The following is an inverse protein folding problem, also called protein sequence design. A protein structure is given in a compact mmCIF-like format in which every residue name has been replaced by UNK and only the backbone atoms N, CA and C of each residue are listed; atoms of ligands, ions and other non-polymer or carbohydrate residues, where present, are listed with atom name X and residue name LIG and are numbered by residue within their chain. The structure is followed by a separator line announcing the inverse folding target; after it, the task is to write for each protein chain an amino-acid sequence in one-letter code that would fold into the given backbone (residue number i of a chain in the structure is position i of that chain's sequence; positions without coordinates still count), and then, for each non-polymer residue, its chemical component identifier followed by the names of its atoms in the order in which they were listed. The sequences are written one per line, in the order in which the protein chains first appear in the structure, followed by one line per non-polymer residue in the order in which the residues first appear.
data_IF_449156612986
#
_entry.id   IF_449156612986
#
_cell.length_a   1.000
_cell.length_b   1.000
_cell.length_c   1.000
_cell.angle_alpha   90.00
_cell.angle_beta   90.00
_cell.angle_gamma   90.00
#
_symmetry.space_group_name_H-M   'P 1'
#
loop_
_entity.id
_entity.type
_entity.pdbx_description
1 polymer ?
#
# COMPACT_ATOMS: atom_id res chain seq x y z
N UNK A 1 -16.61 -47.69 -5.35
CA UNK A 1 -17.11 -46.37 -4.80
C UNK A 1 -16.38 -45.91 -3.83
N UNK A 2 -15.96 -46.70 -2.93
CA UNK A 2 -15.64 -45.86 -1.50
C UNK A 2 -14.02 -45.67 -1.73
N UNK A 3 -13.11 -46.64 -3.06
CA UNK A 3 -11.87 -46.33 -3.17
C UNK A 3 -11.69 -44.96 -4.14
N UNK A 4 -12.85 -44.63 -4.69
CA UNK A 4 -12.25 -43.22 -5.63
C UNK A 4 -12.45 -41.96 -4.19
N UNK A 5 -13.74 -42.46 -3.67
CA UNK A 5 -13.90 -41.22 -2.66
C UNK A 5 -12.53 -40.76 -1.76
N UNK A 6 -12.05 -42.10 -1.23
CA UNK A 6 -10.64 -41.50 -0.47
C UNK A 6 -9.34 -41.19 -1.32
N UNK A 7 -9.12 -41.58 -2.56
CA UNK A 7 -8.50 -40.63 -3.72
C UNK A 7 -8.61 -39.16 -3.70
N UNK A 8 -10.26 -39.12 -3.83
CA UNK A 8 -10.72 -37.19 -4.01
C UNK A 8 -10.19 -36.51 -2.65
N UNK A 9 -10.29 -37.59 -1.30
CA UNK A 9 -10.62 -36.60 -0.23
C UNK A 9 -8.68 -36.37 -0.05
N UNK A 10 -7.76 -37.11 -0.52
CA UNK A 10 -6.57 -36.66 -0.40
C UNK A 10 -5.97 -35.88 -1.25
N UNK A 11 -6.57 -36.14 -2.48
CA UNK A 11 -6.18 -35.23 -3.63
C UNK A 11 -6.49 -33.99 -2.89
N UNK A 12 -7.66 -33.96 -2.65
CA UNK A 12 -8.15 -32.32 -2.05
C UNK A 12 -7.68 -31.86 -0.79
N UNK A 13 -7.03 -32.78 -0.22
CA UNK A 13 -6.33 -32.30 1.34
C UNK A 13 -4.98 -32.05 0.99
N UNK A 14 -4.21 -32.58 0.08
CA UNK A 14 -2.78 -32.02 -1.05
C UNK A 14 -2.82 -30.72 -1.72
N UNK A 15 -3.64 -30.58 -2.36
CA UNK A 15 -4.28 -29.40 -3.08
C UNK A 15 -4.42 -27.82 -2.05
N UNK A 16 -5.13 -28.46 -0.64
CA UNK A 16 -5.37 -27.64 0.30
C UNK A 16 -4.03 -27.24 1.08
N UNK A 17 -3.34 -28.11 1.13
CA UNK A 17 -2.57 -28.14 1.56
C UNK A 17 -0.90 -27.58 0.70
N UNK A 18 -1.77 -27.70 -0.77
CA UNK A 18 -0.30 -26.85 -1.54
C UNK A 18 -0.81 -25.27 -1.65
N UNK A 19 -2.10 -25.24 -1.66
CA UNK A 19 -2.72 -24.10 -1.95
C UNK A 19 -1.90 -22.96 -0.09
N UNK A 20 -2.17 -23.81 0.79
CA UNK A 20 -1.10 -23.19 2.09
C UNK A 20 0.06 -23.37 2.21
N UNK A 21 0.76 -23.97 1.38
CA UNK A 21 2.20 -23.51 1.37
C UNK A 21 2.65 -22.44 0.30
N UNK A 22 1.42 -21.84 -0.80
CA UNK A 22 1.91 -20.91 -1.37
C UNK A 22 1.82 -19.44 -0.44
N UNK A 23 1.63 -19.52 0.55
CA UNK A 23 1.26 -18.02 1.32
C UNK A 23 2.56 -17.79 2.04
N UNK A 24 3.81 -19.00 1.94
CA UNK A 24 4.99 -18.01 2.49
C UNK A 24 5.42 -17.90 1.38
N UNK A 25 5.44 -16.48 0.65
CA UNK A 25 6.13 -15.98 0.01
C UNK A 25 7.12 -15.17 1.06
N UNK A 26 7.95 -15.70 1.20
CA UNK A 26 9.25 -15.15 2.28
C UNK A 26 10.21 -14.82 1.01
N UNK A 27 9.54 -13.49 0.01
CA UNK A 27 10.31 -13.63 -1.26
C UNK A 27 11.21 -11.80 -1.38
N UNK A 28 12.59 -12.56 -1.13
CA UNK A 28 13.33 -11.73 -1.22
C UNK A 28 13.08 -10.91 -2.67
N UNK A 29 14.39 -9.85 -2.83
CA UNK A 29 14.14 -9.10 -3.94
C UNK A 29 15.18 -10.15 -5.08
N UNK A 30 14.90 -9.66 -6.39
CA UNK A 30 15.38 -10.63 -7.60
C UNK A 30 16.95 -10.27 -7.90
N UNK A 31 17.39 -11.40 -7.89
CA UNK A 31 19.08 -11.31 -7.78
C UNK A 31 19.54 -10.74 -9.47
N UNK A 32 19.86 -9.50 -9.11
CA UNK A 32 20.33 -8.62 -10.42
C UNK A 32 21.66 -8.92 -10.99
N UNK A 33 22.62 -9.96 -9.44
CA UNK A 33 23.83 -10.66 -10.55
C UNK A 33 23.92 -11.52 -11.23
N UNK A 34 22.89 -12.12 -11.61
CA UNK A 34 22.52 -13.41 -12.13
C UNK A 34 22.67 -12.90 -13.62
N UNK A 35 22.24 -12.29 -14.10
CA UNK A 35 21.96 -11.84 -15.14
C UNK A 35 23.39 -11.71 -16.05
N UNK A 36 24.17 -10.80 -15.40
CA UNK A 36 25.80 -10.19 -15.63
C UNK A 36 26.66 -11.33 -15.74
N UNK A 37 26.81 -12.23 -14.72
CA UNK A 37 27.55 -12.95 -14.63
C UNK A 37 27.31 -14.44 -14.69
N UNK A 38 26.96 -14.91 -16.50
CA UNK A 38 26.66 -16.17 -16.16
C UNK A 38 27.89 -17.04 -16.23
N UNK A 39 27.57 -17.83 -15.05
CA UNK A 39 28.59 -19.11 -14.99
C UNK A 39 29.28 -18.76 -13.39
N UNK A 40 29.30 -17.17 -13.05
CA UNK A 40 29.51 -17.41 -11.85
C UNK A 40 28.64 -17.51 -10.14
N UNK A 41 28.78 -17.44 -9.10
CA UNK A 41 27.92 -17.82 -8.17
C UNK A 41 27.88 -16.42 -7.56
N UNK A 42 27.99 -15.16 -8.22
CA UNK A 42 27.66 -14.17 -7.17
C UNK A 42 25.80 -13.80 -7.13
N UNK A 43 25.56 -12.95 -5.94
CA UNK A 43 24.31 -13.00 -6.16
C UNK A 43 24.44 -11.97 -5.09
N UNK A 44 23.49 -11.02 -4.84
CA UNK A 44 22.81 -9.59 -4.35
C UNK A 44 21.68 -9.45 -4.09
N UNK A 45 20.67 -9.15 -2.85
CA UNK A 45 19.73 -9.38 -2.07
C UNK A 45 19.66 -8.06 -1.24
N UNK A 46 18.48 -7.40 -1.35
CA UNK A 46 17.60 -6.44 -0.82
C UNK A 46 16.74 -7.31 -0.07
N UNK A 47 16.36 -7.36 1.24
CA UNK A 47 15.54 -8.27 1.98
C UNK A 47 15.23 -7.80 3.34
N UNK A 48 13.88 -7.12 3.42
CA UNK A 48 13.13 -7.18 4.79
C UNK A 48 12.88 -8.29 5.29
N UNK A 49 13.35 -8.71 6.27
CA UNK A 49 13.41 -9.90 7.03
C UNK A 49 11.70 -9.97 7.45
N UNK A 50 10.83 -10.55 6.97
CA UNK A 50 9.90 -11.11 7.54
C UNK A 50 10.23 -12.22 8.86
N UNK A 51 8.83 -11.80 9.70
CA UNK A 51 9.77 -12.54 10.89
C UNK A 51 10.21 -12.58 12.68
N UNK A 52 11.43 -11.35 11.65
CA UNK A 52 12.44 -11.03 12.42
C UNK A 52 11.85 -10.78 13.82
N UNK A 53 12.55 -11.16 14.68
CA UNK A 53 12.13 -10.84 16.38
C UNK A 53 12.20 -9.28 16.86
N UNK A 54 13.17 -8.76 16.17
CA UNK A 54 13.54 -7.10 16.61
C UNK A 54 12.39 -6.39 15.65
N UNK A 55 11.35 -6.62 14.87
CA UNK A 55 10.48 -5.89 14.32
C UNK A 55 9.43 -5.66 15.29
N UNK A 56 9.36 -4.17 15.33
CA UNK A 56 8.08 -3.83 15.68
C UNK A 56 6.75 -3.59 14.85
N UNK A 57 5.50 -4.49 15.39
CA UNK A 57 4.62 -4.08 14.58
C UNK A 57 3.45 -4.19 15.47
N UNK A 58 2.75 -3.33 15.69
CA UNK A 58 1.63 -3.32 16.32
C UNK A 58 0.27 -3.84 15.65
N UNK A 59 -0.20 -4.51 16.33
CA UNK A 59 -1.63 -5.19 16.17
C UNK A 59 -3.10 -3.91 16.02
N UNK A 60 -2.58 -3.88 16.72
CA UNK A 60 -3.63 -2.05 16.96
C UNK A 60 -3.04 -0.97 17.62
N UNK A 61 -4.08 -0.09 17.09
CA UNK A 61 -4.05 1.56 17.76
C UNK A 61 -4.95 1.82 17.72
N UNK A 62 -5.48 2.59 18.96
CA UNK A 62 -6.37 3.40 18.80
C UNK A 62 -7.01 4.58 18.10
N UNK A 63 -7.89 5.70 17.75
CA UNK A 63 -8.16 6.65 17.32
C UNK A 63 -7.22 7.53 17.85
N UNK A 64 -6.19 8.34 17.38
CA UNK A 64 -5.57 9.83 17.70
C UNK A 64 -4.36 9.08 18.39
N UNK A 65 -4.30 8.09 18.74
CA UNK A 65 -2.84 7.38 18.98
C UNK A 65 -1.97 7.28 18.51
N UNK A 66 -0.45 7.25 18.62
CA UNK A 66 0.33 6.96 18.17
C UNK A 66 1.73 5.88 17.84
N UNK A 67 1.78 5.02 17.57
CA UNK A 67 2.47 3.80 17.23
C UNK A 67 4.18 4.15 17.10
N UNK A 68 4.81 3.42 17.14
CA UNK A 68 6.16 2.85 16.05
C UNK A 68 5.97 2.50 15.65
N UNK A 69 6.33 1.87 14.17
CA UNK A 69 6.54 0.44 13.31
C UNK A 69 7.81 0.29 13.11
N UNK A 70 8.39 -0.57 13.50
CA UNK A 70 9.78 -0.98 12.72
C UNK A 70 10.07 -2.53 12.23
N UNK A 71 10.78 -2.35 10.88
CA UNK A 71 11.31 -3.46 10.42
C UNK A 71 12.42 -3.44 10.17
N UNK A 72 13.46 -5.00 9.96
CA UNK A 72 14.85 -4.40 9.41
C UNK A 72 14.35 -5.46 8.36
N UNK A 73 15.64 -4.29 7.74
CA UNK A 73 16.08 -4.43 6.14
C UNK A 73 17.45 -5.24 6.03
N UNK A 74 18.01 -6.36 5.45
CA UNK A 74 19.26 -6.89 4.79
C UNK A 74 20.00 -6.42 3.74
N UNK A 75 21.20 -6.18 3.49
CA UNK A 75 21.63 -6.73 2.17
C UNK A 75 22.50 -7.70 2.40
N UNK A 76 22.14 -8.54 1.90
CA UNK A 76 22.43 -10.22 1.57
C UNK A 76 22.76 -10.44 0.56
N UNK A 77 23.95 -11.84 0.66
CA UNK A 77 24.75 -12.54 -0.40
C UNK A 77 26.30 -12.26 -0.64
N UNK A 78 26.51 -12.72 -2.02
CA UNK A 78 27.82 -12.55 -2.74
C UNK A 78 28.01 -11.70 -3.30
N UNK A 79 28.46 -9.94 -3.38
CA UNK A 79 28.44 -9.43 -4.94
C UNK A 79 29.81 -9.34 -5.21
N UNK A 80 30.95 -9.54 -4.70
CA UNK A 80 32.51 -8.93 -4.96
C UNK A 80 32.63 -7.89 -4.52
N UNK A 81 33.39 -7.32 -5.78
CA UNK A 81 33.28 -5.79 -5.83
C UNK A 81 32.87 -5.17 -5.29
N UNK A 82 31.59 -4.67 -5.31
CA UNK A 82 30.54 -3.95 -5.01
C UNK A 82 29.35 -4.27 -4.07
N UNK A 83 29.67 -4.35 -3.04
CA UNK A 83 29.16 -5.47 -1.77
C UNK A 83 27.79 -4.50 -1.47
N UNK A 84 27.88 -2.80 -1.31
CA UNK A 84 27.43 -2.32 -1.07
C UNK A 84 26.06 -1.42 -1.96
N UNK A 85 25.08 -1.27 -1.33
CA UNK A 85 23.82 -0.88 -2.05
C UNK A 85 23.21 0.63 -1.61
N UNK A 86 23.34 1.60 -2.96
CA UNK A 86 23.12 3.09 -2.27
C UNK A 86 22.03 2.62 -2.38
N UNK A 87 21.21 4.58 -2.17
CA UNK A 87 20.03 4.76 -1.90
C UNK A 87 19.01 4.10 -1.34
N UNK A 88 19.17 3.44 -0.58
CA UNK A 88 18.49 2.30 0.01
C UNK A 88 17.42 2.80 1.07
N UNK A 89 15.89 2.83 0.81
CA UNK A 89 14.97 3.40 1.22
C UNK A 89 13.85 2.59 1.54
N UNK A 90 12.86 2.66 2.44
CA UNK A 90 11.79 2.03 2.44
C UNK A 90 10.42 2.99 2.80
N UNK A 91 9.37 2.66 1.88
CA UNK A 91 8.29 3.17 2.53
C UNK A 91 7.03 2.43 3.26
N UNK A 92 6.40 2.92 4.45
CA UNK A 92 5.32 2.67 4.88
C UNK A 92 3.78 3.43 4.23
N UNK A 93 2.94 2.68 3.74
CA UNK A 93 1.46 3.07 3.43
C UNK A 93 1.04 2.53 4.07
N UNK A 94 -0.50 2.73 4.42
CA UNK A 94 -1.77 2.56 5.05
C UNK A 94 -2.79 1.70 3.48
N UNK A 95 -2.82 0.84 3.43
CA UNK A 95 -3.85 0.00 2.45
C UNK A 95 -4.95 0.62 2.50
N UNK A 96 -5.98 0.65 3.01
CA UNK A 96 -7.05 0.76 3.45
C UNK A 96 -7.61 2.41 4.11
N UNK A 97 -7.17 3.36 4.48
CA UNK A 97 -6.91 4.63 4.90
C UNK A 97 -7.19 4.70 6.40
N UNK A 98 -7.37 3.74 7.44
CA UNK A 98 -7.69 3.67 8.88
C UNK A 98 -6.49 4.33 9.41
N UNK A 99 -5.03 4.61 9.16
CA UNK A 99 -4.00 5.22 9.78
C UNK A 99 -3.35 5.72 8.64
N UNK A 100 -2.78 6.84 9.74
CA UNK A 100 -1.69 7.59 8.89
C UNK A 100 -0.12 7.53 9.07
N UNK A 101 0.68 7.98 8.37
CA UNK A 101 2.44 7.79 8.36
C UNK A 101 2.75 9.25 8.33
N UNK A 102 3.19 9.15 9.68
CA UNK A 102 4.01 10.73 9.63
C UNK A 102 5.12 11.20 8.11
N UNK A 103 6.19 10.04 8.35
CA UNK A 103 6.57 10.12 6.93
C UNK A 103 6.87 8.84 7.03
N UNK A 104 6.36 8.74 5.23
CA UNK A 104 5.87 7.87 4.66
C UNK A 104 7.58 6.91 4.50
N UNK A 105 7.97 7.70 3.53
CA UNK A 105 9.59 7.19 3.36
C UNK A 105 10.62 7.51 4.91
N UNK A 106 11.28 6.33 4.82
CA UNK A 106 12.21 6.08 5.87
C UNK A 106 13.74 6.00 4.58
N UNK A 107 14.73 6.82 4.93
CA UNK A 107 16.06 6.67 4.45
C UNK A 107 17.30 6.02 5.17
N UNK A 108 17.53 4.91 4.61
CA UNK A 108 18.83 4.21 4.97
C UNK A 108 20.26 4.49 4.39
N UNK A 109 20.23 5.03 3.12
CA UNK A 109 21.23 6.02 2.62
C UNK A 109 22.21 4.01 1.40
N UNK A 110 22.93 4.24 2.28
CA UNK A 110 24.22 3.15 2.18
C UNK A 110 23.94 2.15 2.96
N UNK A 111 23.94 0.70 2.61
CA UNK A 111 23.61 -0.27 3.02
C UNK A 111 24.41 -1.38 2.84
N UNK A 112 25.87 -1.52 3.66
CA UNK A 112 26.50 -2.61 3.07
C UNK A 112 26.40 -3.62 3.53
N UNK A 113 26.83 -5.36 3.16
CA UNK A 113 26.26 -6.68 3.59
C UNK A 113 26.01 -6.62 5.11
N UNK A 114 24.90 -5.87 6.10
CA UNK A 114 24.52 -5.91 6.76
C UNK A 114 23.07 -5.40 7.43
N UNK A 115 22.72 -5.73 8.39
CA UNK A 115 21.22 -5.66 9.08
C UNK A 115 21.20 -4.59 9.05
N UNK A 116 20.44 -3.39 9.31
CA UNK A 116 19.59 -2.16 9.45
C UNK A 116 17.93 -2.10 10.07
N UNK A 117 17.46 -1.22 11.08
CA UNK A 117 16.61 -0.83 11.11
C UNK A 117 16.00 0.38 10.26
N UNK A 118 14.55 0.29 9.98
CA UNK A 118 13.62 1.38 9.08
C UNK A 118 12.62 1.44 10.04
N UNK A 119 12.05 2.56 10.57
CA UNK A 119 11.25 2.58 11.42
C UNK A 119 10.23 4.07 11.29
N UNK A 120 8.90 3.96 11.61
CA UNK A 120 7.51 4.71 11.12
C UNK A 120 6.52 5.51 12.90
N UNK A 121 6.50 6.52 12.60
CA UNK A 121 5.45 7.19 13.55
C UNK A 121 4.05 6.67 12.71
N UNK A 122 3.36 6.28 13.05
CA UNK A 122 1.40 6.03 12.77
C UNK A 122 0.75 6.66 13.80
N UNK A 123 -0.25 7.32 13.37
CA UNK A 123 -1.45 7.64 13.84
C UNK A 123 -2.80 6.92 13.65
N UNK A 124 -3.85 6.55 14.36
CA UNK A 124 -4.57 6.31 14.13
C UNK A 124 -5.78 7.10 13.71
N UNK A 125 -6.29 6.75 12.51
CA UNK A 125 -7.32 7.81 11.71
C UNK A 125 -8.73 7.67 11.70
N UNK A 126 -9.08 6.27 11.39
CA UNK A 126 -10.85 5.73 11.69
C UNK A 126 -10.57 3.98 12.32
N UNK A 127 -11.81 4.27 12.66
CA UNK A 127 -12.10 2.66 12.72
C UNK A 127 -11.78 1.59 11.69
N UNK A 128 -11.44 0.54 12.22
CA UNK A 128 -11.26 -0.45 10.98
C UNK A 128 -9.85 -1.47 10.81
N UNK A 129 -9.88 -2.61 9.65
CA UNK A 129 -9.06 -3.49 9.27
C UNK A 129 -8.30 -2.47 8.40
N UNK A 130 -6.72 -2.21 8.95
CA UNK A 130 -5.44 -2.12 7.51
C UNK A 130 -4.64 -3.30 7.70
N UNK A 131 -3.89 -2.75 6.52
CA UNK A 131 -2.66 -3.37 6.14
C UNK A 131 -1.48 -2.35 5.70
N UNK A 132 -0.41 -3.02 6.66
CA UNK A 132 0.68 -2.20 6.33
C UNK A 132 1.70 -2.56 5.22
N UNK A 133 1.38 -1.50 4.09
CA UNK A 133 2.09 -2.07 2.64
C UNK A 133 3.53 -1.27 2.75
N UNK A 134 4.64 -2.05 3.07
CA UNK A 134 5.95 -2.38 3.43
C UNK A 134 6.77 -2.36 1.90
N UNK A 135 7.47 -1.38 1.69
CA UNK A 135 8.61 -1.46 0.38
C UNK A 135 9.94 -0.94 0.48
N UNK A 136 10.55 -1.90 -0.06
CA UNK A 136 12.18 -1.52 0.14
C UNK A 136 12.47 -1.09 -1.08
N UNK A 137 13.80 -0.26 -1.26
CA UNK A 137 13.79 0.10 -2.81
C UNK A 137 15.50 0.46 -2.73
N UNK A 138 16.43 0.40 -3.38
CA UNK A 138 17.93 0.70 -3.90
C UNK A 138 18.85 0.49 -4.77
N UNK A 139 19.72 0.62 -4.95
CA UNK A 139 20.49 0.77 -6.35
C UNK A 139 21.87 0.14 -6.03
N UNK A 140 22.73 -0.17 -7.04
CA UNK A 140 24.15 -0.21 -7.12
C UNK A 140 24.65 0.68 -7.87
N UNK A 141 24.99 2.45 -7.50
CA UNK A 141 25.93 3.14 -8.42
C UNK A 141 27.07 2.58 -9.04
N UNK A 142 27.47 1.78 -8.58
CA UNK A 142 29.21 1.65 -8.90
C UNK A 142 29.67 0.43 -9.58
N UNK A 143 28.35 -0.25 -9.94
CA UNK A 143 28.90 -1.06 -10.75
C UNK A 143 28.41 -0.53 -12.37
N UNK A 144 29.81 -0.31 -12.98
CA UNK A 144 30.09 0.15 -13.98
C UNK A 144 29.15 0.26 -15.22
N UNK A 145 28.61 -0.95 -15.21
CA UNK A 145 27.53 -1.22 -16.86
C UNK A 145 25.83 -1.29 -16.22
N UNK A 146 25.47 -1.02 -15.48
CA UNK A 146 23.88 -1.14 -15.19
C UNK A 146 23.57 -0.60 -13.65
N UNK A 147 23.33 0.61 -13.91
CA UNK A 147 22.34 0.76 -12.59
C UNK A 147 21.04 -0.62 -11.97
N UNK A 148 21.39 -1.21 -11.45
CA UNK A 148 20.62 -2.32 -10.85
C UNK A 148 20.05 -1.96 -10.09
N UNK A 149 18.64 -2.14 -10.01
CA UNK A 149 17.59 -1.97 -8.75
C UNK A 149 16.74 -3.04 -8.02
N UNK A 150 17.14 -2.67 -6.84
CA UNK A 150 16.57 -3.74 -5.92
C UNK A 150 15.58 -3.05 -5.56
N UNK A 151 14.55 -4.26 -5.23
CA UNK A 151 13.23 -4.16 -4.26
C UNK A 151 12.61 -5.39 -4.09
N UNK A 152 12.37 -4.94 -2.58
CA UNK A 152 11.64 -6.09 -2.07
C UNK A 152 10.13 -5.30 -1.26
N UNK A 153 9.30 -6.28 -0.95
CA UNK A 153 8.23 -5.87 -0.10
C UNK A 153 7.96 -6.43 1.29
N UNK A 154 7.25 -6.39 1.84
CA UNK A 154 6.82 -7.19 3.74
C UNK A 154 5.83 -7.86 2.86
N UNK A 155 6.04 -9.35 2.78
CA UNK A 155 5.26 -10.18 2.23
C UNK A 155 4.87 -11.50 3.02
N UNK A 156 3.86 -12.00 3.89
CA UNK A 156 2.54 -10.65 3.10
C UNK A 156 2.03 -9.95 4.18
N UNK A 157 1.71 -8.39 3.72
CA UNK A 157 1.82 -7.38 4.36
C UNK A 157 1.33 -7.48 5.81
N UNK A 158 1.63 -6.97 6.68
CA UNK A 158 1.00 -6.85 7.90
C UNK A 158 -0.09 -6.25 8.18
N UNK A 159 -1.16 -6.88 9.09
CA UNK A 159 -2.44 -5.89 9.41
C UNK A 159 -2.41 -5.75 10.90
N UNK A 160 -2.61 -4.32 11.01
CA UNK A 160 -3.43 -3.81 11.85
C UNK A 160 -4.85 -3.31 12.20
N UNK A 161 -5.63 -3.06 13.72
CA UNK A 161 -7.01 -2.58 13.91
C UNK A 161 -7.22 -1.47 14.21
N UNK A 162 -7.60 -0.23 13.76
CA UNK A 162 -7.67 0.81 14.40
C UNK A 162 -9.22 0.62 15.37
N UNK A 163 -8.24 1.09 16.75
CA UNK A 163 -10.02 1.26 17.83
C UNK A 163 -10.51 2.41 18.17
N UNK A 164 -11.94 1.69 18.66
CA UNK A 164 -11.93 3.54 19.64
C UNK A 164 -11.42 3.70 20.75
N UNK A 165 -11.00 4.59 21.80
CA UNK A 165 -10.35 4.53 22.70
C UNK A 165 -11.77 4.31 23.69
N UNK A 166 -11.70 3.38 24.31
CA UNK A 166 -12.39 2.76 25.51
C UNK A 166 -12.83 4.36 26.07
N UNK A 167 -14.28 4.49 26.38
CA UNK A 167 -14.70 5.70 27.29
C UNK A 167 -14.41 5.31 28.47
N UNK A 168 -13.04 5.90 28.83
CA UNK A 168 -12.29 6.18 30.41
C UNK A 168 -13.93 6.20 31.01
N UNK A 169 -14.28 4.73 32.24
CA UNK A 169 -15.58 4.93 33.13
C UNK A 169 -15.31 6.08 33.55
N UNK A 170 -16.40 6.83 34.11
CA UNK A 170 -16.73 8.09 35.01
C UNK A 170 -15.76 7.64 36.20
N UNK A 171 -15.36 8.97 36.90
CA UNK A 171 -14.62 8.79 38.24
C UNK A 171 -15.68 8.25 39.06
N UNK A 172 -15.00 6.97 39.81
CA UNK A 172 -15.83 6.68 40.97
C UNK A 172 -16.23 7.85 42.13
N UNK A 173 -17.51 7.81 41.86
CA UNK A 173 -18.03 9.19 43.13
C UNK A 173 -17.16 8.37 44.14
N UNK A 174 -16.05 9.82 44.61
CA UNK A 174 -15.55 9.74 45.92
C UNK A 174 -16.46 9.40 47.17
N UNK A 175 -17.04 8.44 48.21
CA UNK A 175 -17.51 8.44 49.28
C UNK A 175 -17.81 9.62 49.51
N UNK A 176 -19.17 10.30 49.12
CA UNK A 176 -18.79 11.99 50.31
C UNK A 176 -18.90 11.34 52.14
N UNK A 177 -18.35 12.00 52.46
CA UNK A 177 -18.01 12.01 54.03
C UNK A 177 -19.16 11.58 54.74
N UNK A 178 -19.52 10.45 55.09
CA UNK A 178 -20.84 10.12 56.30
C UNK A 178 -20.43 11.17 57.50
N UNK A 179 -21.55 11.61 57.39
CA UNK A 179 -21.84 13.16 58.92
C UNK A 179 -21.91 12.26 60.02
N UNK A 180 -20.31 12.24 60.63
CA UNK A 180 -19.96 12.11 61.83
C UNK A 180 -20.80 12.47 62.70
N UNK A 181 -21.47 12.02 63.62
CA UNK A 181 -21.83 12.72 64.79
C UNK A 181 -21.21 12.98 65.67
N UNK A 182 -21.80 15.34 65.33
CA UNK A 182 -20.92 15.98 66.57
C UNK A 182 -20.64 15.28 67.86
N UNK A 183 -19.88 15.87 68.63
CA UNK A 183 -19.61 15.86 70.02
C UNK A 183 -20.05 16.74 70.80
N UNK A 184 -20.87 16.08 72.29
CA UNK A 184 -21.99 17.40 73.03
C UNK A 184 -21.24 18.46 73.38
N UNK A 185 -21.83 19.18 73.34
CA UNK A 185 -21.48 20.63 73.49
C UNK A 185 -21.14 20.73 75.33
N UNK A 186 -19.57 21.47 75.39
CA UNK A 186 -19.21 21.46 76.97
C UNK A 186 -19.90 23.49 76.62
N UNK A 187 -20.59 23.88 77.95
CA UNK A 187 -20.81 24.75 78.42
C UNK A 187 -20.18 25.33 79.50
N UNK A 188 -19.04 26.32 78.87
CA UNK A 188 -18.38 27.39 78.99
C UNK A 188 -17.19 28.26 78.07
N UNK A 189 -17.72 29.00 78.03
CA UNK A 189 -16.74 30.10 77.72
C UNK A 189 -17.13 31.61 76.98
N UNK A 190 -17.42 33.04 77.29
CA UNK A 190 -18.02 33.91 76.77
C UNK A 190 -17.26 34.39 75.08
N UNK A 191 -18.45 35.43 74.74
CA UNK A 191 -18.13 36.08 73.77
C UNK A 191 -17.16 37.18 73.59
N UNK A 192 -16.84 37.23 72.51
CA UNK A 192 -16.53 38.49 72.50
C UNK A 192 -17.00 39.33 70.71
N UNK A 193 -17.16 40.43 70.89
CA UNK A 193 -17.34 41.50 69.87
C UNK A 193 -17.65 41.45 68.80
N UNK A 194 -18.26 42.41 68.04
CA UNK A 194 -18.86 42.37 66.43
C UNK A 194 -18.25 42.94 65.14
N UNK A 195 -18.80 42.44 64.70
CA UNK A 195 -18.44 41.94 63.11
C UNK A 195 -18.28 43.29 62.10
N UNK A 196 -17.34 43.61 61.67
CA UNK A 196 -17.41 44.78 60.61
C UNK A 196 -17.69 44.97 58.99
N UNK A 197 -17.74 45.67 59.09
CA UNK A 197 -18.62 46.40 57.29
C UNK A 197 -18.45 45.77 56.06
N UNK A 198 -19.38 45.45 55.02
CA UNK A 198 -19.66 44.55 53.94
C UNK A 198 -18.44 45.04 53.18
N UNK A 199 -17.95 44.34 52.38
CA UNK A 199 -16.83 44.48 51.21
C UNK A 199 -17.99 44.58 50.01
N UNK A 200 -17.38 45.56 49.26
CA UNK A 200 -17.71 46.14 47.89
C UNK A 200 -17.45 44.99 46.79
N UNK A 201 -18.71 44.08 45.91
CA UNK A 201 -18.31 43.67 44.79
C UNK A 201 -17.79 44.08 43.23
N UNK A 202 -16.46 43.85 43.06
CA UNK A 202 -16.33 44.29 41.84
C UNK A 202 -17.42 43.93 40.65
N UNK A 203 -17.71 44.65 39.44
CA UNK A 203 -18.71 44.73 38.38
C UNK A 203 -17.84 43.63 37.35
N UNK A 204 -18.79 43.10 36.60
CA UNK A 204 -17.56 42.36 35.49
C UNK A 204 -17.58 43.19 34.12
N UNK A 205 -16.56 43.01 33.53
CA UNK A 205 -15.79 43.83 32.45
C UNK A 205 -16.69 43.52 31.11
N UNK A 206 -16.60 44.28 30.67
CA UNK A 206 -17.90 43.82 28.89
C UNK A 206 -17.48 42.93 27.86
N UNK A 207 -18.22 42.43 27.56
CA UNK A 207 -18.66 40.90 26.53
C UNK A 207 -17.51 41.45 25.59
N UNK A 208 -16.77 40.15 25.06
CA UNK A 208 -16.11 40.11 24.36
C UNK A 208 -16.62 39.22 22.81
N UNK A 209 -16.71 40.49 21.25
CA UNK A 209 -17.50 40.22 20.47
C UNK A 209 -16.88 38.68 20.03
N UNK A 210 -18.28 38.57 19.10
CA UNK A 210 -18.27 36.77 18.65
C UNK A 210 -17.11 36.63 17.68
N UNK A 211 -16.44 35.53 17.87
CA UNK A 211 -15.22 35.39 17.25
C UNK A 211 -16.02 34.22 16.38
N UNK A 212 -15.79 34.70 14.77
CA UNK A 212 -16.43 33.75 14.21
C UNK A 212 -15.60 31.94 13.79
N UNK A 213 -16.62 30.77 13.95
CA UNK A 213 -16.62 29.90 13.89
C UNK A 213 -14.87 29.51 13.41
N UNK A 214 -13.70 28.91 14.09
CA UNK A 214 -12.89 27.90 13.26
C UNK A 214 -13.19 27.68 11.98
N UNK A 215 -12.21 27.86 10.69
CA UNK A 215 -12.99 27.31 9.63
C UNK A 215 -12.23 26.23 9.09
N UNK A 216 -12.94 24.95 8.71
CA UNK A 216 -12.11 23.29 8.69
C UNK A 216 -11.01 23.35 7.85
N UNK A 217 -9.59 22.83 8.13
CA UNK A 217 -8.88 22.85 6.95
C UNK A 217 -8.83 22.31 6.00
N UNK A 218 -8.56 22.99 5.20
CA UNK A 218 -8.51 22.41 3.42
C UNK A 218 -7.89 21.07 3.70
N UNK A 219 -8.61 20.07 2.62
CA UNK A 219 -8.07 18.63 2.52
C UNK A 219 -8.44 18.68 1.40
N UNK A 220 -7.61 17.10 0.40
CA UNK A 220 -7.69 16.77 -0.80
C UNK A 220 -7.17 15.63 -0.83
N UNK A 221 -8.04 14.48 -1.34
CA UNK A 221 -7.93 12.81 -1.59
C UNK A 221 -7.68 12.49 -2.99
N UNK A 222 -6.86 12.03 -3.54
CA UNK A 222 -7.00 11.31 -5.09
C UNK A 222 -7.60 9.76 -4.94
N UNK A 223 -9.06 9.71 -5.75
CA UNK A 223 -9.85 8.77 -5.24
C UNK A 223 -9.63 7.81 -6.63
N UNK A 224 -9.38 8.23 -7.70
CA UNK A 224 -8.70 7.94 -8.91
C UNK A 224 -7.45 8.28 -9.78
N UNK A 225 -5.90 7.76 -9.95
CA UNK A 225 -6.01 6.62 -9.98
C UNK A 225 -5.66 6.26 -8.79
N UNK A 226 -5.66 4.94 -8.75
CA UNK A 226 -5.90 3.85 -7.04
C UNK A 226 -4.59 3.63 -6.64
N UNK A 227 -3.67 3.54 -6.10
CA UNK A 227 -2.24 3.22 -5.54
C UNK A 227 -2.46 2.18 -6.11
N UNK A 228 -1.53 1.29 -7.04
CA UNK A 228 -0.88 0.75 -7.59
C UNK A 228 -1.44 0.66 -9.08
N UNK A 229 -2.68 0.99 -9.45
CA UNK A 229 -3.48 1.74 -10.90
C UNK A 229 -2.30 1.74 -11.63
N UNK A 230 -2.60 1.17 -12.79
CA UNK A 230 -1.84 1.03 -14.35
C UNK A 230 -3.10 1.80 -14.92
N UNK A 231 -2.26 2.68 -15.84
CA UNK A 231 -3.09 3.39 -16.80
C UNK A 231 -2.41 2.88 -18.24
N UNK A 232 -3.45 3.16 -19.29
CA UNK A 232 -3.36 2.70 -20.68
C UNK A 232 -2.66 4.16 -21.00
N UNK A 233 -1.75 4.14 -22.21
CA UNK A 233 -0.81 5.17 -22.75
C UNK A 233 -2.27 5.56 -23.66
N UNK A 234 -2.04 6.91 -23.86
CA UNK A 234 -2.64 7.53 -24.90
C UNK A 234 -4.31 7.14 -24.71
N UNK A 235 -4.73 7.18 -23.70
CA UNK A 235 -6.07 7.00 -23.80
C UNK A 235 -6.61 7.88 -22.39
N UNK A 236 -7.93 8.45 -23.23
CA UNK A 236 -8.52 9.11 -22.08
C UNK A 236 -8.63 8.40 -20.66
N UNK A 237 -8.59 8.87 -19.98
CA UNK A 237 -8.19 8.47 -18.87
C UNK A 237 -9.33 9.69 -17.33
N UNK A 238 -9.92 9.04 -16.84
CA UNK A 238 -10.79 9.91 -15.55
C UNK A 238 -10.30 10.58 -14.35
N UNK A 239 -9.60 10.90 -13.75
CA UNK A 239 -8.79 11.50 -12.37
C UNK A 239 -10.20 11.53 -11.65
N UNK A 240 -10.48 11.42 -10.16
CA UNK A 240 -11.30 11.60 -9.60
C UNK A 240 -10.82 11.82 -8.23
N UNK A 241 -11.34 12.82 -7.24
CA UNK A 241 -10.62 13.16 -6.05
C UNK A 241 -12.14 13.74 -5.31
N UNK A 242 -11.69 13.87 -3.58
CA UNK A 242 -12.62 14.29 -3.12
C UNK A 242 -11.95 15.50 -2.10
N UNK A 243 -12.64 16.50 -1.59
CA UNK A 243 -12.06 17.85 -1.03
C UNK A 243 -12.50 17.79 0.50
N UNK A 244 -11.90 18.36 0.95
CA UNK A 244 -13.10 18.71 2.61
C UNK A 244 -12.41 19.89 3.15
N UNK A 245 -13.07 20.46 3.97
CA UNK A 245 -12.71 21.96 4.94
C UNK A 245 -12.76 22.89 3.64
N UNK A 246 -12.45 23.99 3.78
CA UNK A 246 -11.94 25.17 3.40
C UNK A 246 -13.49 26.25 2.82
N UNK A 247 -13.71 26.71 2.57
CA UNK A 247 -14.97 27.87 1.82
C UNK A 247 -14.74 28.10 0.66
N UNK A 248 -16.28 27.26 0.43
CA UNK A 248 -16.65 27.30 -1.39
C UNK A 248 -16.39 28.47 -1.88
N UNK A 249 -16.37 28.79 -3.22
CA UNK A 249 -15.88 27.31 -4.51
C UNK A 249 -14.16 27.39 -4.18
N UNK A 250 -14.06 26.10 -4.43
CA UNK A 250 -12.75 25.68 -4.01
C UNK A 250 -12.21 25.76 -5.56
N UNK A 251 -11.03 25.88 -6.02
CA UNK A 251 -10.26 25.38 -7.02
C UNK A 251 -9.13 24.40 -7.61
N UNK A 252 -8.93 23.86 -7.78
CA UNK A 252 -8.18 22.55 -8.73
C UNK A 252 -7.24 22.95 -9.56
N UNK A 253 -5.68 22.67 -9.25
CA UNK A 253 -4.79 22.03 -10.38
C UNK A 253 -4.73 21.03 -10.06
N UNK A 254 -4.63 20.48 -11.56
CA UNK A 254 -3.91 18.73 -11.79
C UNK A 254 -2.44 18.99 -12.79
N UNK A 255 -1.97 18.66 -12.57
CA UNK A 255 -0.33 18.19 -12.82
C UNK A 255 0.00 16.59 -13.05
N UNK A 256 1.55 16.78 -13.94
CA UNK A 256 2.10 15.75 -14.14
C UNK A 256 3.31 15.78 -14.28
N UNK A 257 4.28 14.84 -14.00
CA UNK A 257 6.03 15.01 -13.89
C UNK A 257 6.18 13.16 -14.14
N UNK A 258 7.16 13.89 -15.09
CA UNK A 258 7.80 12.25 -15.62
C UNK A 258 9.21 11.92 -14.24
N UNK A 259 9.70 12.41 -13.48
CA UNK A 259 10.51 12.61 -12.14
C UNK A 259 10.00 13.01 -11.11
N UNK A 260 10.53 12.69 -9.62
CA UNK A 260 10.02 12.94 -8.62
C UNK A 260 10.61 14.42 -7.86
N UNK A 261 11.20 14.80 -8.46
CA UNK A 261 11.83 16.08 -8.35
C UNK A 261 10.73 17.30 -9.09
N UNK A 262 11.16 18.73 -8.14
CA UNK A 262 9.83 19.67 -7.70
C UNK A 262 9.67 20.86 -8.50
N UNK A 263 10.26 20.36 -9.70
CA UNK A 263 9.89 21.62 -10.81
C UNK A 263 9.60 21.57 -12.12
N UNK A 264 9.68 20.63 -12.46
CA UNK A 264 9.14 20.13 -13.80
C UNK A 264 8.14 19.39 -13.59
N UNK A 265 6.51 20.20 -13.43
CA UNK A 265 5.32 20.14 -13.49
C UNK A 265 4.78 19.82 -15.00
N UNK A 266 3.98 19.63 -15.39
CA UNK A 266 3.29 19.44 -16.52
C UNK A 266 1.85 19.75 -16.35
N UNK A 267 1.43 21.18 -17.07
CA UNK A 267 -0.28 21.21 -16.27
C UNK A 267 -1.22 20.47 -17.15
N UNK A 268 -1.64 19.63 -16.67
CA UNK A 268 -3.13 18.95 -17.30
C UNK A 268 -4.34 20.04 -17.29
N UNK A 269 -4.54 20.51 -16.33
CA UNK A 269 -6.03 21.10 -15.82
C UNK A 269 -5.12 22.16 -14.66
N UNK A 270 -5.30 23.87 -14.85
CA UNK A 270 -5.29 24.46 -13.28
C UNK A 270 -6.49 25.74 -13.56
N UNK A 271 -6.99 26.19 -12.02
CA UNK A 271 -8.03 26.69 -12.06
C UNK A 271 -9.58 26.57 -12.11
N UNK A 272 -9.57 24.94 -12.18
CA UNK A 272 -10.72 24.39 -12.47
C UNK A 272 -11.82 23.59 -11.17
N UNK A 273 -12.77 24.26 -11.57
CA UNK A 273 -13.83 24.22 -10.03
C UNK A 273 -13.74 22.48 -9.55
N UNK A 274 -14.07 22.64 -8.23
CA UNK A 274 -13.61 21.67 -7.69
C UNK A 274 -15.42 20.89 -7.99
N UNK A 275 -15.42 19.80 -9.26
CA UNK A 275 -16.40 19.06 -9.52
C UNK A 275 -16.17 17.28 -9.19
N UNK A 276 -14.64 17.27 -8.30
CA UNK A 276 -14.41 16.07 -8.00
C UNK A 276 -14.35 15.00 -9.44
N UNK A 277 -14.04 15.48 -10.62
CA UNK A 277 -13.13 14.81 -11.48
C UNK A 277 -12.92 15.48 -12.72
N UNK A 278 -12.02 15.10 -13.09
CA UNK A 278 -11.35 16.11 -14.67
C UNK A 278 -10.71 14.56 -15.52
N UNK A 279 -11.00 14.74 -16.71
CA UNK A 279 -10.91 13.47 -18.47
C UNK A 279 -9.66 14.54 -18.96
N UNK A 280 -8.48 13.12 -18.93
CA UNK A 280 -7.09 13.92 -19.34
C UNK A 280 -7.34 12.28 -20.19
N UNK A 281 -5.93 12.97 -21.61
CA UNK A 281 -5.34 12.14 -21.84
C UNK A 281 -3.90 11.61 -21.63
N UNK A 282 -3.92 10.11 -21.07
CA UNK A 282 -3.00 9.79 -20.55
C UNK A 282 -1.48 10.19 -21.51
N UNK A 283 0.06 10.00 -21.21
CA UNK A 283 0.96 10.26 -21.69
C UNK A 283 1.14 9.13 -22.92
N UNK A 284 1.83 9.65 -24.67
CA UNK A 284 1.95 8.78 -25.44
C UNK A 284 2.76 7.66 -25.15
N UNK A 285 3.88 7.42 -23.75
CA UNK A 285 4.94 6.93 -24.08
C UNK A 285 4.72 5.25 -22.69
N UNK A 286 5.31 4.41 -22.64
CA UNK A 286 5.03 3.57 -21.50
C UNK A 286 6.26 4.51 -20.28
N UNK A 287 6.15 4.82 -19.37
CA UNK A 287 6.33 5.58 -18.26
C UNK A 287 5.83 5.83 -16.81
N UNK A 288 6.84 5.81 -16.18
CA UNK A 288 6.03 6.01 -14.26
C UNK A 288 5.28 7.59 -14.51
N UNK A 289 4.63 7.83 -13.57
CA UNK A 289 4.46 9.25 -13.63
C UNK A 289 3.76 9.28 -12.42
N UNK A 290 4.13 11.05 -11.86
CA UNK A 290 3.61 11.53 -10.67
C UNK A 290 2.67 12.45 -10.90
N UNK A 291 0.87 12.25 -10.36
CA UNK A 291 -0.15 13.59 -10.96
C UNK A 291 -0.16 14.07 -9.36
N UNK A 292 -0.46 15.63 -9.36
CA UNK A 292 -0.31 16.45 -8.16
C UNK A 292 -2.03 17.00 -8.27
N UNK A 293 -2.66 16.78 -7.83
CA UNK A 293 -3.68 17.80 -7.58
C UNK A 293 -3.69 18.50 -6.30
N UNK A 294 -3.74 19.76 -6.45
CA UNK A 294 -3.50 20.84 -5.78
C UNK A 294 -5.10 21.66 -5.47
N UNK A 295 -5.53 21.60 -4.68
CA UNK A 295 -6.92 22.52 -4.24
C UNK A 295 -6.45 23.95 -3.44
N UNK A 296 -7.48 25.04 -3.71
CA UNK A 296 -7.38 26.37 -3.38
C UNK A 296 -8.32 26.99 -2.77
N UNK A 297 -8.52 27.19 -1.77
CA UNK A 297 -9.40 28.34 -1.01
C UNK A 297 -8.72 29.74 -1.02
N UNK A 298 -9.51 30.90 -1.78
CA UNK A 298 -9.41 31.74 -1.73
C UNK A 298 -9.76 32.82 -0.76
N UNK A 299 -10.07 32.31 0.31
CA UNK A 299 -10.53 32.95 1.56
C UNK A 299 -9.65 33.67 2.20
N UNK A 300 -9.60 34.10 3.49
CA UNK A 300 -8.94 35.22 3.89
C UNK A 300 -8.55 34.60 5.50
N UNK A 301 -7.69 33.56 5.96
CA UNK A 301 -6.14 33.72 5.21
C UNK A 301 -6.50 32.07 4.05
N UNK A 302 -5.71 32.71 2.89
CA UNK A 302 -5.93 31.51 1.90
C UNK A 302 -5.56 30.14 2.10
N UNK A 303 -5.95 29.28 2.08
CA UNK A 303 -5.82 27.69 2.29
C UNK A 303 -5.25 27.07 0.82
N UNK A 304 -4.25 25.89 1.39
CA UNK A 304 -4.42 25.52 0.02
C UNK A 304 -3.64 23.81 0.68
N UNK A 305 -4.05 22.83 -0.47
CA UNK A 305 -3.69 21.29 0.13
C UNK A 305 -3.43 20.72 -1.32
N UNK A 306 -2.02 19.53 -1.17
CA UNK A 306 -1.77 19.00 -2.38
C UNK A 306 -1.95 17.35 -1.50
N UNK A 307 -2.19 16.39 -2.75
CA UNK A 307 -1.63 15.10 -3.00
C UNK A 307 -1.10 14.59 -3.90
N UNK A 308 -0.03 13.83 -3.64
CA UNK A 308 1.00 13.37 -5.13
C UNK A 308 0.52 12.15 -5.05
N UNK A 309 0.19 11.27 -6.65
CA UNK A 309 0.21 9.60 -6.72
C UNK A 309 1.18 9.60 -8.04
N UNK A 310 1.83 8.37 -7.53
CA UNK A 310 2.89 7.58 -8.52
C UNK A 310 2.14 6.53 -9.20
N UNK A 311 2.28 6.56 -10.81
CA UNK A 311 1.20 5.75 -11.28
C UNK A 311 2.31 5.16 -12.51
N UNK A 312 1.76 4.29 -13.27
CA UNK A 312 2.40 3.52 -14.29
C UNK A 312 1.58 3.82 -15.43
N UNK A 313 2.44 4.03 -16.39
CA UNK A 313 1.43 4.03 -17.65
C UNK A 313 2.10 2.99 -18.50
N UNK A 314 1.33 2.14 -19.21
CA UNK A 314 1.77 0.84 -19.67
C UNK A 314 1.08 1.07 -21.13
N UNK A 315 1.18 -0.08 -22.25
CA UNK A 315 0.96 0.14 -23.11
C UNK A 315 -0.40 -0.55 -23.26
N UNK A 316 -1.38 -0.31 -23.76
CA UNK A 316 -2.73 -1.33 -24.09
C UNK A 316 -2.64 -2.57 -24.68
N UNK A 317 -2.68 -3.73 -23.55
CA UNK A 317 -2.89 -4.73 -23.57
C UNK A 317 -3.14 -5.48 -25.39
N UNK A 318 -2.42 -6.65 -25.91
CA UNK A 318 -3.16 -6.64 -27.47
C UNK A 318 -4.17 -7.12 -26.88
N UNK A 319 -5.62 -7.26 -27.92
CA UNK A 319 -7.01 -7.52 -27.52
C UNK A 319 -6.59 -8.91 -27.97
N UNK A 320 -7.53 -9.71 -27.27
CA UNK A 320 -7.35 -11.05 -27.05
C UNK A 320 -7.96 -11.74 -27.94
N UNK A 321 -8.53 -10.97 -28.95
CA UNK A 321 -8.54 -11.73 -30.16
C UNK A 321 -7.83 -11.79 -31.25
N UNK A 322 -6.40 -11.48 -30.96
CA UNK A 322 -4.89 -11.88 -31.85
C UNK A 322 -4.83 -12.64 -30.97
N UNK A 323 -4.61 -12.80 -29.73
CA UNK A 323 -4.10 -14.56 -29.15
C UNK A 323 -5.24 -15.43 -29.30
N UNK A 324 -6.23 -15.63 -29.34
CA UNK A 324 -7.15 -16.75 -30.02
C UNK A 324 -7.00 -17.27 -31.19
N UNK A 325 -6.98 -16.20 -32.27
CA UNK A 325 -6.83 -16.18 -33.58
C UNK A 325 -5.45 -16.91 -33.68
N UNK A 326 -4.16 -16.19 -33.04
CA UNK A 326 -3.15 -17.16 -33.46
C UNK A 326 -2.83 -18.55 -33.35
N UNK A 327 -3.10 -18.44 -31.61
CA UNK A 327 -4.01 -20.55 -30.77
C UNK A 327 -4.56 -20.73 -31.87
N UNK A 328 -5.67 -20.43 -32.41
CA UNK A 328 -6.67 -21.13 -33.60
C UNK A 328 -5.80 -21.55 -34.90
N UNK A 329 -4.67 -20.49 -35.20
CA UNK A 329 -3.69 -20.92 -36.42
C UNK A 329 -2.84 -21.74 -36.21
N UNK A 330 -2.26 -22.16 -34.91
CA UNK A 330 -0.97 -23.08 -34.87
C UNK A 330 -2.53 -23.87 -34.52
N UNK A 331 -3.00 -24.15 -33.76
CA UNK A 331 -4.34 -25.38 -33.36
C UNK A 331 -4.47 -26.21 -35.06
N UNK A 332 -5.20 -25.18 -36.39
CA UNK A 332 -5.07 -26.07 -37.41
C UNK A 332 -4.11 -26.11 -38.48
N UNK A 333 -2.94 -25.68 -38.05
CA UNK A 333 -1.78 -26.11 -39.09
C UNK A 333 -1.34 -27.16 -38.05
N UNK A 334 -0.76 -27.57 -36.93
CA UNK A 334 -0.54 -28.73 -36.40
C UNK A 334 -1.00 -29.98 -36.78
N UNK A 335 -2.18 -30.24 -36.88
CA UNK A 335 -2.80 -31.95 -37.73
C UNK A 335 -2.46 -31.80 -38.98
N UNK A 336 -2.60 -30.50 -40.03
CA UNK A 336 -2.26 -31.11 -41.49
C UNK A 336 -0.86 -31.35 -41.29
N UNK A 337 0.69 -30.49 -40.42
CA UNK A 337 1.86 -30.86 -40.34
C UNK A 337 1.62 -33.05 -40.01
N UNK A 338 0.57 -32.75 -38.61
CA UNK A 338 1.29 -34.36 -39.02
C UNK A 338 0.39 -35.52 -39.19
N UNK A 339 -0.39 -34.99 -40.27
CA UNK A 339 -1.00 -35.43 -41.51
C UNK A 339 -0.09 -36.05 -42.72
N UNK A 340 0.43 -34.66 -42.82
CA UNK A 340 2.15 -34.60 -43.95
C UNK A 340 3.06 -35.51 -43.48
N UNK A 341 3.31 -35.68 -42.21
CA UNK A 341 4.45 -36.41 -41.47
C UNK A 341 4.15 -38.08 -41.87
N UNK A 342 2.50 -37.92 -41.60
CA UNK A 342 1.73 -39.60 -41.02
C UNK A 342 2.09 -39.96 -42.84
N UNK A 343 1.75 -39.24 -44.29
CA UNK A 343 1.59 -39.62 -44.81
C UNK A 343 3.34 -39.59 -45.25
N UNK A 344 4.48 -39.40 -44.93
CA UNK A 344 5.75 -39.49 -45.16
C UNK A 344 6.20 -40.47 -44.16
N UNK A 345 5.48 -40.76 -43.18
CA UNK A 345 5.80 -42.35 -42.40
C UNK A 345 5.15 -43.02 -43.13
N UNK A 346 3.81 -43.66 -43.44
CA UNK A 346 3.27 -44.59 -43.85
C UNK A 346 3.96 -45.06 -45.45
N UNK A 347 4.79 -43.97 -45.95
CA UNK A 347 5.48 -44.44 -47.01
C UNK A 347 6.96 -45.07 -46.56
N UNK A 348 7.25 -45.22 -45.59
CA UNK A 348 8.28 -46.27 -44.49
C UNK A 348 7.76 -47.14 -44.34
N UNK A 349 6.34 -47.78 -44.33
CA UNK A 349 5.90 -49.16 -43.62
C UNK A 349 5.80 -49.55 -42.16
N UNK A 350 5.20 -49.11 -41.10
CA UNK A 350 5.48 -49.74 -39.78
C UNK A 350 3.92 -49.47 -39.37
N UNK A 351 3.58 -50.25 -38.54
CA UNK A 351 1.51 -49.99 -38.23
C UNK A 351 2.25 -49.03 -36.54
N UNK A 352 1.16 -48.19 -36.78
CA UNK A 352 1.28 -47.68 -35.54
C UNK A 352 -0.39 -47.44 -34.96
N UNK A 353 -0.84 -48.84 -33.98
CA UNK A 353 -2.06 -49.08 -33.27
C UNK A 353 -2.32 -48.16 -32.15
N UNK A 354 -0.77 -47.83 -31.33
CA UNK A 354 -0.97 -47.11 -30.49
C UNK A 354 -1.48 -45.52 -29.49
N UNK A 355 -1.55 -44.88 -31.02
CA UNK A 355 -1.11 -43.70 -31.23
C UNK A 355 -2.49 -42.67 -31.24
N UNK A 356 -3.63 -43.52 -31.25
CA UNK A 356 -5.37 -42.74 -31.22
C UNK A 356 -5.44 -42.39 -29.41
N UNK A 357 -5.09 -43.14 -28.94
CA UNK A 357 -5.61 -42.90 -27.37
C UNK A 357 -4.36 -41.99 -26.82
N UNK A 358 -3.18 -41.87 -27.14
CA UNK A 358 -2.08 -40.80 -26.59
C UNK A 358 -2.57 -39.35 -27.19
N UNK A 359 -3.45 -39.19 -28.67
CA UNK A 359 -3.33 -37.85 -29.27
C UNK A 359 -4.65 -37.45 -28.63
N UNK A 360 -5.59 -38.11 -27.96
CA UNK A 360 -6.70 -37.78 -27.84
C UNK A 360 -6.76 -37.27 -26.26
N UNK A 361 -5.77 -37.79 -25.45
CA UNK A 361 -5.41 -36.83 -24.23
C UNK A 361 -4.05 -36.28 -24.11
N UNK A 362 -3.33 -35.82 -25.11
CA UNK A 362 -2.62 -34.40 -25.79
C UNK A 362 -3.70 -33.42 -25.77
N UNK A 363 -4.62 -33.52 -26.94
CA UNK A 363 -5.72 -32.49 -27.22
C UNK A 363 -6.97 -31.94 -26.03
N UNK A 364 -7.03 -33.40 -25.30
CA UNK A 364 -7.94 -33.23 -23.81
C UNK A 364 -7.71 -31.88 -22.44
N UNK A 365 -5.71 -32.19 -22.53
CA UNK A 365 -5.16 -31.75 -22.09
C UNK A 365 -4.85 -30.40 -22.18
N UNK A 366 -4.48 -30.11 -23.21
CA UNK A 366 -4.68 -28.80 -23.72
C UNK A 366 -6.03 -27.84 -23.75
N UNK A 367 -7.21 -28.56 -23.76
CA UNK A 367 -8.05 -27.67 -23.82
C UNK A 367 -8.20 -27.52 -22.46
N UNK A 368 -8.22 -28.26 -21.60
CA UNK A 368 -7.79 -28.11 -19.85
C UNK A 368 -7.08 -26.93 -19.69
N UNK A 369 -5.95 -26.81 -20.14
CA UNK A 369 -5.18 -25.40 -19.87
C UNK A 369 -5.61 -24.60 -20.13
N UNK A 370 -6.37 -24.65 -21.42
CA UNK A 370 -6.80 -22.86 -21.99
C UNK A 370 -8.25 -22.23 -21.08
N UNK A 371 -8.66 -23.18 -20.22
CA UNK A 371 -9.57 -22.84 -19.67
C UNK A 371 -8.76 -22.39 -18.10
N UNK A 372 -8.04 -22.74 -17.88
CA UNK A 372 -7.50 -22.59 -16.18
C UNK A 372 -6.63 -21.05 -16.39
N UNK A 373 -6.51 -20.36 -17.83
CA UNK A 373 -5.69 -19.04 -18.46
C UNK A 373 -6.61 -17.64 -18.35
N UNK A 374 -7.88 -18.12 -18.48
CA UNK A 374 -8.88 -17.05 -18.76
C UNK A 374 -9.75 -16.70 -17.37
#
# INVERSE_FOLDING_TARGET
MKKMSIIIFFVTLAIILLLFSSFYAMGASNNPCGSCHSGQVYSQYLDILEGNSENQIPSGIEINETKTVSVIVENRGNPGTYPTISDVSLTLTSKYGHFSVYSSKYNIGELPLTKKSASWQITGVSEGFDSLVIRASGINKQHLALTFLFSDSYSPAPSITVGHPSPTSPPTPTPTPTNEPSPTPNPNSPTPAPSLAPINTPTPSPNAEPTSPPTEPLSILLDSPTVGERLKMGLNYTMKWSTSGGTKPLSITLDYSLSNNSESWTTIAANISDNGSFTWNTPNSTTTIYIRALVTDSSNPTQSAVIIRKVEVNEPGAPLIIIVSIVLLIAGLLPAVLLKLKKKAKFRGRRLHKSKDFLNRVILLMLLFSVIFV
#
